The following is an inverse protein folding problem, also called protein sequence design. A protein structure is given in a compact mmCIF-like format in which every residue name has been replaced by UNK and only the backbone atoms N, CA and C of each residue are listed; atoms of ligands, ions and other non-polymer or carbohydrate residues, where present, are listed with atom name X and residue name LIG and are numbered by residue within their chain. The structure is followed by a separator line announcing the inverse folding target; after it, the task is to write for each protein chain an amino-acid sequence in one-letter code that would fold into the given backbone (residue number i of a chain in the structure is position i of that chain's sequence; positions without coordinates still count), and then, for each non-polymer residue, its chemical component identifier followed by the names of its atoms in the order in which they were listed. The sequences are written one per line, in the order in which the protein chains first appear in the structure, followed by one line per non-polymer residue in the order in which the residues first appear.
data_IF_991215863604
#
_entry.id   IF_991215863604
#
_cell.length_a   1.000
_cell.length_b   1.000
_cell.length_c   1.000
_cell.angle_alpha   90.00
_cell.angle_beta   90.00
_cell.angle_gamma   90.00
#
_symmetry.space_group_name_H-M   'P 1'
#
loop_
_entity.id
_entity.type
_entity.pdbx_description
1 polymer ?
#
# COMPACT_ATOMS: atom_id res chain seq x y z
N UNK A 1 -15.31 -13.74 18.26
CA UNK A 1 -13.95 -12.78 17.69
C UNK A 1 -13.40 -13.15 16.38
N UNK A 2 -12.98 -11.79 15.74
CA UNK A 2 -12.61 -11.59 14.53
C UNK A 2 -11.16 -11.51 14.06
N UNK A 3 -10.16 -12.16 13.51
CA UNK A 3 -8.69 -12.04 13.96
C UNK A 3 -8.12 -11.71 12.67
N UNK A 4 -7.16 -10.83 12.72
CA UNK A 4 -6.23 -10.81 11.00
C UNK A 4 -5.04 -11.63 11.75
N UNK A 5 -4.99 -12.93 11.20
CA UNK A 5 -4.12 -13.70 11.04
C UNK A 5 -2.60 -12.88 9.95
N UNK A 6 -1.86 -12.65 10.35
CA UNK A 6 -0.40 -12.87 9.09
C UNK A 6 0.56 -13.71 9.16
N UNK A 7 0.67 -14.48 8.55
CA UNK A 7 1.69 -15.60 8.24
C UNK A 7 2.85 -15.09 9.45
N UNK A 8 3.59 -14.31 8.74
CA UNK A 8 4.44 -13.71 9.64
C UNK A 8 4.78 -12.22 10.26
N UNK A 9 3.51 -11.28 9.20
CA UNK A 9 3.81 -9.86 9.27
C UNK A 9 2.33 -8.81 9.60
N UNK A 10 2.69 -8.00 10.85
CA UNK A 10 1.35 -7.00 11.01
C UNK A 10 1.47 -5.77 10.07
N UNK A 11 1.20 -6.32 8.63
CA UNK A 11 1.41 -5.28 7.44
C UNK A 11 -0.07 -4.30 7.49
N UNK A 12 0.23 -3.11 6.97
CA UNK A 12 -0.87 -2.04 6.72
C UNK A 12 -2.67 -2.58 6.35
N UNK A 13 -2.61 -3.57 5.31
CA UNK A 13 -3.72 -4.26 5.45
C UNK A 13 -4.15 -5.13 6.67
N UNK A 14 -3.49 -5.99 7.50
CA UNK A 14 -3.92 -6.57 8.92
C UNK A 14 -4.15 -5.42 9.91
N UNK A 15 -3.45 -4.23 9.89
CA UNK A 15 -3.61 -2.95 10.76
C UNK A 15 -4.74 -2.00 10.82
N UNK A 16 -4.99 -1.72 9.74
CA UNK A 16 -6.46 -0.90 9.33
C UNK A 16 -7.22 -1.93 9.12
N UNK A 17 -7.55 -3.48 9.05
CA UNK A 17 -8.21 -3.86 9.21
C UNK A 17 -8.55 -4.67 10.51
N UNK A 18 -7.58 -4.38 11.38
CA UNK A 18 -8.13 -5.02 13.05
C UNK A 18 -8.46 -3.48 13.78
N UNK A 19 -8.12 -1.92 13.26
CA UNK A 19 -8.44 -1.18 13.67
C UNK A 19 -10.15 -1.04 13.27
N UNK A 20 -10.38 -1.23 12.21
CA UNK A 20 -11.99 -1.05 11.24
C UNK A 20 -12.60 -1.95 12.54
N UNK A 21 -12.43 -3.35 12.29
CA UNK A 21 -13.15 -4.72 12.84
C UNK A 21 -13.23 -3.67 14.43
N UNK A 22 -12.43 -3.54 15.24
CA UNK A 22 -12.42 -3.13 16.18
C UNK A 22 -13.19 -2.09 16.72
N UNK A 23 -13.94 -1.04 15.94
CA UNK A 23 -14.38 0.18 15.80
C UNK A 23 -15.56 -0.38 15.86
N UNK A 24 -16.12 -2.01 14.77
CA UNK A 24 -17.50 -1.97 14.97
C UNK A 24 -18.26 -2.67 16.20
N UNK A 25 -17.10 -2.90 17.13
CA UNK A 25 -17.23 -3.58 18.91
C UNK A 25 -16.43 -4.88 18.61
N UNK A 26 -16.32 -5.71 17.52
CA UNK A 26 -15.31 -7.19 17.51
C UNK A 26 -14.87 -6.97 18.40
N UNK A 27 -14.13 -7.88 19.36
CA UNK A 27 -12.91 -8.70 20.05
C UNK A 27 -11.73 -8.88 18.78
N UNK A 28 -10.66 -8.56 18.79
CA UNK A 28 -9.86 -8.69 17.91
C UNK A 28 -8.83 -8.89 18.68
N UNK A 29 -7.61 -9.79 17.90
CA UNK A 29 -6.43 -10.36 18.03
C UNK A 29 -5.60 -10.12 17.10
N UNK A 30 -4.45 -9.40 17.10
CA UNK A 30 -3.55 -9.46 16.16
C UNK A 30 -2.37 -10.48 16.31
N UNK A 31 -1.76 -11.25 15.14
CA UNK A 31 -0.95 -12.47 15.39
C UNK A 31 -0.25 -12.16 14.35
N UNK A 32 1.22 -11.92 14.37
CA UNK A 32 2.09 -11.98 13.59
C UNK A 32 3.82 -12.16 14.01
N UNK A 33 4.15 -12.75 13.35
CA UNK A 33 5.72 -12.49 14.08
C UNK A 33 6.93 -11.23 13.54
N UNK A 34 6.38 -10.55 12.88
CA UNK A 34 6.97 -9.09 12.35
C UNK A 34 6.02 -7.86 12.84
N UNK A 35 6.16 -6.81 13.45
CA UNK A 35 5.63 -5.49 13.85
C UNK A 35 6.32 -4.36 13.03
N UNK A 36 5.62 -3.41 13.54
CA UNK A 36 6.42 -2.07 12.44
C UNK A 36 7.33 -1.71 13.48
N UNK A 37 8.40 -1.62 12.89
CA UNK A 37 9.95 -1.12 13.44
C UNK A 37 10.41 -0.06 13.17
N UNK A 38 11.05 0.85 13.25
CA UNK A 38 12.04 1.91 12.89
C UNK A 38 12.91 1.08 11.86
N UNK A 39 12.75 2.12 10.39
CA UNK A 39 13.35 2.09 9.21
C UNK A 39 14.86 1.75 8.99
N UNK A 40 15.37 2.92 10.32
CA UNK A 40 16.86 3.01 9.96
C UNK A 40 17.68 1.66 10.74
N UNK A 41 16.56 1.00 11.60
CA UNK A 41 17.30 -0.37 11.89
C UNK A 41 16.66 -1.27 11.88
N UNK A 42 16.23 -1.23 10.81
CA UNK A 42 15.47 -3.15 10.50
C UNK A 42 16.00 -3.75 9.43
N UNK A 43 16.91 -4.88 9.96
CA UNK A 43 17.56 -5.61 9.00
C UNK A 43 16.78 -5.87 7.53
N UNK A 44 17.19 -5.58 6.38
CA UNK A 44 16.66 -5.42 5.68
C UNK A 44 16.14 -6.80 4.41
N UNK A 45 17.29 -7.53 5.11
CA UNK A 45 17.62 -9.20 4.45
C UNK A 45 16.60 -9.85 4.95
N UNK A 46 16.54 -9.74 6.17
CA UNK A 46 15.70 -10.60 7.15
C UNK A 46 14.02 -10.54 7.03
N UNK A 47 13.87 -8.95 6.92
CA UNK A 47 12.72 -8.50 6.65
C UNK A 47 11.95 -8.20 5.41
N UNK A 48 12.91 -8.34 4.39
CA UNK A 48 12.64 -8.41 2.74
C UNK A 48 10.86 -8.41 2.24
N UNK A 49 10.77 -9.55 2.60
CA UNK A 49 8.78 -9.94 3.12
C UNK A 49 7.93 -9.00 3.61
N UNK A 50 8.66 -8.30 4.45
CA UNK A 50 7.86 -7.02 5.26
C UNK A 50 7.63 -6.17 4.62
N UNK A 51 7.00 -6.32 3.25
CA UNK A 51 6.23 -5.39 1.97
C UNK A 51 5.81 -3.80 2.49
N UNK A 52 5.02 -3.79 3.63
CA UNK A 52 4.57 -2.45 3.68
C UNK A 52 5.81 -1.50 4.82
N UNK A 53 7.08 -2.29 5.47
CA UNK A 53 8.37 -1.04 5.28
C UNK A 53 8.50 -0.69 4.75
N UNK A 54 9.19 -1.38 2.85
CA UNK A 54 9.91 -0.66 2.09
C UNK A 54 8.92 -0.28 0.84
N UNK A 55 7.54 0.49 1.34
CA UNK A 55 6.58 1.03 0.45
C UNK A 55 7.26 2.25 0.28
N UNK A 56 6.71 3.55 -0.92
CA UNK A 56 7.00 4.76 -0.64
C UNK A 56 6.44 5.28 0.19
N UNK A 57 4.73 5.21 0.65
CA UNK A 57 4.09 5.40 -0.21
C UNK A 57 2.85 6.12 -0.30
N UNK A 58 1.87 6.58 -1.33
CA UNK A 58 1.05 7.29 -1.66
C UNK A 58 -0.02 6.79 -2.23
N UNK A 59 -0.80 7.64 -2.41
CA UNK A 59 -2.47 6.92 -3.14
C UNK A 59 -1.70 7.55 -4.84
N UNK A 60 -1.93 6.77 -5.87
CA UNK A 60 -1.76 6.93 -7.13
C UNK A 60 -3.20 6.26 -7.94
N UNK A 61 -4.11 7.56 -8.64
CA UNK A 61 -5.27 7.04 -9.35
C UNK A 61 -5.13 6.06 -10.38
N UNK A 62 -5.37 5.09 -10.76
CA UNK A 62 -5.51 4.16 -11.38
C UNK A 62 -7.03 4.39 -12.20
N UNK A 63 -7.35 4.85 -13.27
CA UNK A 63 -8.74 4.76 -14.36
C UNK A 63 -8.87 3.86 -14.64
N UNK A 64 -9.69 3.33 -14.05
CA UNK A 64 -10.59 2.20 -14.15
C UNK A 64 -11.69 1.92 -15.62
N UNK A 65 -10.99 0.82 -16.28
CA UNK A 65 -11.75 -0.03 -17.51
C UNK A 65 -12.11 -1.59 -17.44
N UNK A 66 -12.06 -1.73 -16.40
CA UNK A 66 -13.26 -3.31 -16.40
C UNK A 66 -13.45 -3.20 -14.78
N UNK A 67 -14.50 -4.21 -14.44
CA UNK A 67 -15.12 -4.30 -13.19
C UNK A 67 -13.76 -4.47 -11.94
N UNK A 68 -13.02 -5.16 -12.05
CA UNK A 68 -11.97 -5.28 -11.58
C UNK A 68 -11.67 -3.99 -10.85
N UNK A 69 -10.76 -3.15 -11.75
CA UNK A 69 -10.21 -1.76 -11.62
C UNK A 69 -11.96 -0.63 -11.28
N UNK A 70 -12.77 -1.17 -11.44
CA UNK A 70 -13.83 -0.51 -10.51
C UNK A 70 -14.29 -0.75 -9.51
N UNK A 71 -14.17 -1.85 -8.76
CA UNK A 71 -13.86 -2.11 -7.37
C UNK A 71 -12.85 -2.11 -7.12
N UNK A 72 -11.66 -1.36 -7.21
CA UNK A 72 -10.23 -1.08 -6.25
C UNK A 72 -10.37 0.31 -6.67
N UNK A 73 -10.64 0.74 -7.27
CA UNK A 73 -11.10 2.09 -7.39
C UNK A 73 -12.10 2.62 -6.34
N UNK A 74 -13.02 2.23 -6.41
CA UNK A 74 -13.84 1.98 -5.50
C UNK A 74 -13.38 2.34 -3.87
N UNK A 75 -12.45 1.24 -3.51
CA UNK A 75 -11.58 0.86 -2.49
C UNK A 75 -10.53 1.73 -1.93
N UNK A 76 -9.93 2.50 -3.16
CA UNK A 76 -8.87 3.30 -2.97
C UNK A 76 -9.43 4.39 -2.55
N UNK A 77 -10.87 5.19 -3.18
CA UNK A 77 -11.73 6.03 -2.63
C UNK A 77 -12.47 6.02 -1.34
N UNK A 78 -12.56 4.84 -0.69
CA UNK A 78 -12.93 4.93 0.60
C UNK A 78 -11.70 5.17 1.41
N UNK A 79 -10.47 4.74 0.92
CA UNK A 79 -9.13 4.82 2.16
C UNK A 79 -8.93 6.21 1.63
N UNK A 80 -8.85 7.11 0.67
CA UNK A 80 -8.33 8.52 0.42
C UNK A 80 -9.77 9.18 1.24
N UNK A 81 -10.88 9.40 1.45
CA UNK A 81 -11.39 9.78 2.49
C UNK A 81 -10.94 9.26 4.18
N UNK A 82 -10.99 8.22 4.44
CA UNK A 82 -10.71 7.77 5.68
C UNK A 82 -8.91 8.36 5.73
N UNK A 83 -8.32 8.12 4.83
CA UNK A 83 -6.80 9.21 5.21
C UNK A 83 -7.34 10.55 5.47
N UNK A 84 -8.45 11.53 4.83
CA UNK A 84 -8.27 13.01 4.72
C UNK A 84 -8.74 13.15 5.99
N UNK A 85 -9.82 12.43 6.79
CA UNK A 85 -10.53 12.33 7.93
C UNK A 85 -9.27 12.01 9.12
N UNK A 86 -8.64 10.86 8.99
CA UNK A 86 -7.12 11.07 10.21
C UNK A 86 -6.41 11.53 10.14
N UNK A 87 -5.39 12.20 8.70
CA UNK A 87 -4.44 13.48 9.06
C UNK A 87 -5.41 14.82 9.30
N UNK A 88 -6.56 14.98 9.37
CA UNK A 88 -7.47 16.41 10.08
C UNK A 88 -7.73 15.93 11.75
N UNK A 89 -7.89 14.67 12.17
CA UNK A 89 -7.89 14.25 13.40
C UNK A 89 -6.45 13.68 14.08
N UNK A 90 -5.63 13.23 13.60
CA UNK A 90 -4.50 12.40 13.94
C UNK A 90 -3.55 12.86 13.28
N UNK A 91 -2.59 14.32 13.41
CA UNK A 91 -1.27 15.07 12.51
C UNK A 91 -0.33 13.46 13.23
N UNK A 92 -0.46 13.25 14.46
CA UNK A 92 0.95 12.06 14.83
C UNK A 92 0.68 10.93 13.42
N UNK A 93 -0.58 10.15 13.10
CA UNK A 93 -0.41 9.40 11.60
C UNK A 93 0.30 9.64 10.66
N UNK A 94 1.29 10.27 10.55
CA UNK A 94 2.40 10.99 9.80
C UNK A 94 1.88 10.52 7.83
N UNK A 95 0.59 11.03 7.70
CA UNK A 95 -0.12 11.63 6.33
C UNK A 95 0.43 12.94 6.17
N UNK A 96 0.22 13.04 4.67
CA UNK A 96 0.88 14.27 4.22
C UNK A 96 -0.07 14.68 2.76
N UNK A 97 -1.40 15.20 3.06
CA UNK A 97 -1.57 15.60 1.57
C UNK A 97 -0.54 16.58 0.99
N UNK A 98 -0.62 16.01 -0.34
CA UNK A 98 0.15 16.98 -1.32
C UNK A 98 -0.12 16.94 -2.99
N UNK A 99 -0.12 17.89 -3.90
CA UNK A 99 0.21 17.35 -5.10
C UNK A 99 0.61 16.04 -5.64
N UNK A 100 -0.03 14.93 -6.52
CA UNK A 100 0.67 14.22 -7.07
C UNK A 100 0.79 14.29 -8.68
N UNK A 101 1.78 14.66 -9.19
CA UNK A 101 2.06 14.63 -10.73
C UNK A 101 2.25 13.69 -11.14
N UNK A 102 1.60 13.69 -13.05
CA UNK A 102 1.93 12.13 -13.87
C UNK A 102 2.60 12.67 -15.20
N UNK A 103 3.13 12.00 -15.66
CA UNK A 103 3.66 12.10 -16.77
C UNK A 103 3.74 10.91 -17.42
N UNK A 104 3.15 10.24 -18.77
CA UNK A 104 3.01 9.38 -19.52
C UNK A 104 3.66 9.62 -21.52
N UNK A 105 4.42 8.86 -21.63
CA UNK A 105 4.91 8.93 -23.15
C UNK A 105 4.68 8.59 -23.97
N UNK A 106 4.07 7.35 -23.56
CA UNK A 106 2.57 6.45 -24.25
C UNK A 106 1.35 6.48 -23.24
N UNK A 107 0.77 7.32 -23.30
CA UNK A 107 -0.30 7.50 -22.80
C UNK A 107 -1.86 6.23 -23.40
N UNK A 108 -2.64 4.95 -22.70
CA UNK A 108 -3.48 4.66 -22.90
C UNK A 108 -4.38 5.50 -23.53
N UNK A 109 -5.86 4.83 -24.63
CA UNK A 109 -6.50 5.29 -24.93
C UNK A 109 -7.58 6.08 -23.85
N UNK A 110 -7.37 5.66 -23.06
CA UNK A 110 -8.67 6.41 -21.58
C UNK A 110 -7.94 7.04 -20.83
N UNK A 111 -7.06 7.22 -20.98
CA UNK A 111 -5.99 8.71 -20.14
C UNK A 111 -6.16 9.46 -21.15
N UNK A 112 -5.95 9.08 -22.90
CA UNK A 112 -5.96 10.12 -23.62
C UNK A 112 -8.08 10.84 -23.75
N UNK A 113 -8.81 9.67 -23.81
CA UNK A 113 -9.82 10.64 -23.41
C UNK A 113 -10.79 11.16 -21.80
N UNK A 114 -9.81 10.86 -20.74
CA UNK A 114 -10.25 11.50 -19.53
C UNK A 114 -10.05 12.81 -19.46
N UNK A 115 -11.08 13.31 -19.04
CA UNK A 115 -11.65 14.85 -19.14
C UNK A 115 -11.69 15.31 -17.81
N UNK A 116 -11.69 16.60 -17.42
CA UNK A 116 -11.16 16.63 -15.99
C UNK A 116 -13.12 16.54 -15.36
N UNK A 117 -13.69 16.72 -15.50
CA UNK A 117 -15.29 16.12 -15.35
C UNK A 117 -15.31 15.06 -15.52
N UNK A 118 -14.69 13.87 -16.13
CA UNK A 118 -14.52 12.64 -16.06
C UNK A 118 -13.50 12.02 -14.78
N UNK A 119 -12.67 12.61 -14.19
CA UNK A 119 -11.93 12.80 -13.43
C UNK A 119 -12.76 13.04 -12.04
N UNK A 120 -13.08 14.14 -12.29
CA UNK A 120 -14.25 14.53 -11.27
C UNK A 120 -15.68 13.45 -10.69
N UNK A 121 -15.90 13.21 -11.79
CA UNK A 121 -16.77 12.38 -11.74
C UNK A 121 -16.57 10.52 -10.73
N UNK A 122 -15.23 10.66 -11.02
CA UNK A 122 -14.58 9.05 -10.42
C UNK A 122 -13.86 9.41 -8.88
N UNK A 123 -13.84 10.53 -8.58
CA UNK A 123 -14.00 11.33 -7.65
C UNK A 123 -12.18 11.63 -7.20
N UNK A 124 -11.75 12.13 -8.43
CA UNK A 124 -10.50 12.53 -8.16
C UNK A 124 -10.38 13.81 -7.99
N UNK A 125 -9.40 14.25 -6.76
CA UNK A 125 -10.05 15.45 -5.92
C UNK A 125 -8.78 16.56 -6.99
N UNK A 126 -9.37 17.54 -7.43
CA UNK A 126 -8.44 19.21 -7.33
C UNK A 126 -7.60 18.62 -8.12
N UNK A 127 -8.34 17.15 -9.51
CA UNK A 127 -7.63 16.88 -10.80
C UNK A 127 -7.86 17.94 -12.26
N UNK A 128 -6.58 18.51 -12.71
CA UNK A 128 -6.10 19.10 -13.69
C UNK A 128 -5.67 18.27 -14.81
N UNK A 129 -6.13 18.58 -16.01
CA UNK A 129 -4.83 18.50 -17.21
C UNK A 129 -3.79 19.37 -17.44
N UNK A 130 -2.65 18.84 -17.45
CA UNK A 130 -1.13 19.68 -17.62
C UNK A 130 -1.40 20.18 -19.16
N UNK A 131 -0.87 21.36 -19.47
CA UNK A 131 -0.85 21.61 -21.08
C UNK A 131 0.41 21.43 -21.49
N UNK A 132 1.36 21.16 -22.75
CA UNK A 132 2.45 20.61 -23.24
C UNK A 132 3.50 21.61 -22.23
N UNK A 133 3.13 23.06 -22.38
CA UNK A 133 4.43 23.58 -21.88
C UNK A 133 4.69 23.27 -20.20
N UNK A 134 4.15 22.60 -19.60
CA UNK A 134 4.01 22.29 -18.07
C UNK A 134 4.90 20.99 -18.04
N UNK A 135 5.06 20.35 -19.33
CA UNK A 135 5.50 18.85 -19.50
C UNK A 135 7.25 19.24 -19.50
N UNK A 136 7.90 17.73 -18.59
CA UNK A 136 9.40 18.33 -18.33
C UNK A 136 10.52 17.93 -19.91
N UNK A 137 9.81 17.48 -20.70
CA UNK A 137 10.31 17.61 -22.07
C UNK A 137 9.30 17.48 -23.22
N UNK A 138 9.74 16.74 -24.01
CA UNK A 138 8.88 16.73 -25.70
C UNK A 138 8.27 15.31 -25.61
N UNK A 139 8.88 14.72 -25.20
CA UNK A 139 8.63 13.22 -25.15
C UNK A 139 7.28 13.09 -24.09
N UNK A 140 6.75 13.50 -23.24
CA UNK A 140 5.65 13.66 -22.40
C UNK A 140 4.30 13.84 -23.63
N UNK A 141 3.29 13.12 -23.61
CA UNK A 141 2.37 13.52 -24.29
C UNK A 141 1.21 13.41 -23.89
N UNK A 142 0.95 13.02 -22.12
CA UNK A 142 0.25 13.22 -21.47
C UNK A 142 0.33 13.46 -19.56
N UNK A 143 -0.37 14.72 -19.43
CA UNK A 143 0.17 14.73 -17.88
C UNK A 143 -1.25 15.65 -17.20
N UNK A 144 -0.77 14.93 -16.00
CA UNK A 144 -1.89 15.54 -15.13
C UNK A 144 -1.00 16.25 -13.60
N UNK A 145 -1.88 16.74 -12.95
CA UNK A 145 -1.84 16.74 -11.49
C UNK A 145 -3.10 16.45 -10.53
N UNK A 146 -3.19 16.63 -8.87
CA UNK A 146 -4.34 16.04 -8.55
C UNK A 146 -3.99 16.10 -7.16
N UNK A 147 -4.79 16.18 -6.19
CA UNK A 147 -4.57 16.12 -5.04
C UNK A 147 -4.43 14.75 -4.43
N UNK A 148 -3.26 14.20 -3.90
CA UNK A 148 -2.80 13.19 -3.20
C UNK A 148 -2.43 13.06 -1.50
N UNK A 149 -2.34 12.03 -1.14
CA UNK A 149 -1.57 11.51 0.11
C UNK A 149 -0.56 11.15 0.17
N UNK A 150 0.92 11.36 0.94
CA UNK A 150 1.75 10.12 1.18
C UNK A 150 1.87 9.98 2.33
N UNK A 151 2.77 9.04 3.08
CA UNK A 151 3.04 8.53 4.50
C UNK A 151 4.16 7.94 4.68
N UNK A 152 5.02 8.45 5.72
CA UNK A 152 5.84 7.65 6.72
C UNK A 152 5.60 5.95 6.67
N UNK A 153 5.78 5.04 6.25
CA UNK A 153 5.05 3.83 6.23
C UNK A 153 5.43 3.35 7.30
N UNK A 154 6.01 3.50 8.16
CA UNK A 154 6.35 2.84 9.61
C UNK A 154 5.83 3.81 10.62
N UNK A 155 6.20 5.05 10.59
CA UNK A 155 5.11 5.84 11.35
C UNK A 155 3.49 5.92 11.24
N UNK A 156 3.38 5.65 9.98
CA UNK A 156 1.52 5.36 9.93
C UNK A 156 1.17 3.70 10.18
N UNK A 157 2.27 3.02 10.21
CA UNK A 157 1.74 1.29 10.80
C UNK A 157 1.88 1.67 12.25
N UNK A 158 3.14 1.95 13.18
CA UNK A 158 3.04 2.33 14.14
C UNK A 158 1.85 2.90 14.97
N UNK A 159 1.37 4.10 14.53
CA UNK A 159 0.07 4.86 14.80
C UNK A 159 -0.65 3.52 14.50
N UNK A 160 -0.83 2.97 13.66
CA UNK A 160 -2.13 2.41 13.72
C UNK A 160 -2.36 1.09 14.75
N UNK A 161 -1.50 0.57 14.40
CA UNK A 161 -0.67 -0.41 16.00
C UNK A 161 -0.77 -0.09 17.68
N UNK A 162 -0.58 1.18 17.44
CA UNK A 162 -0.56 1.83 18.90
C UNK A 162 -2.20 2.17 19.04
N UNK A 163 -3.30 2.87 17.86
CA UNK A 163 -4.28 3.15 17.78
C UNK A 163 -5.07 1.74 18.23
N UNK A 164 -4.74 0.56 17.79
CA UNK A 164 -5.43 -0.68 17.92
C UNK A 164 -5.28 -1.33 19.45
N UNK A 165 -4.24 -1.16 19.92
CA UNK A 165 -3.80 -1.44 21.46
C UNK A 165 -4.14 -0.68 22.46
N UNK A 166 -4.37 0.52 22.02
CA UNK A 166 -5.23 1.77 23.21
C UNK A 166 -6.70 1.30 22.79
N UNK A 167 -7.53 0.73 21.59
CA UNK A 167 -8.23 0.64 22.07
C UNK A 167 -9.17 -0.96 22.69
N UNK A 168 -8.19 -1.26 23.10
CA UNK A 168 -8.37 -2.74 23.89
C UNK A 168 -8.04 -4.20 23.27
N UNK A 169 -7.30 -3.74 22.17
CA UNK A 169 -6.90 -4.84 21.09
C UNK A 169 -5.66 -5.50 21.88
N UNK A 170 -5.46 -6.91 21.37
CA UNK A 170 -4.33 -7.42 21.85
C UNK A 170 -3.69 -8.21 20.75
N UNK A 171 -2.27 -8.23 21.59
CA UNK A 171 -1.23 -8.33 20.27
C UNK A 171 -0.48 -9.36 20.35
N UNK A 172 -0.39 -11.02 19.75
CA UNK A 172 0.50 -11.80 19.77
C UNK A 172 1.30 -12.06 18.90
N UNK A 173 2.85 -12.14 19.28
CA UNK A 173 4.13 -11.85 18.53
C UNK A 173 4.19 -14.15 18.09
N UNK A 174 3.59 -14.30 17.25
CA UNK A 174 3.81 -15.30 16.72
C UNK A 174 3.83 -15.83 15.26
N UNK A 175 4.89 -16.98 14.59
CA UNK A 175 4.59 -17.47 13.74
C UNK A 175 3.71 -18.26 13.53
N UNK A 176 2.95 -18.55 12.28
CA UNK A 176 1.62 -20.05 12.18
C UNK A 176 1.96 -19.57 10.71
N UNK A 177 1.53 -21.58 10.77
CA UNK A 177 2.26 -22.50 9.34
C UNK A 177 0.66 -22.54 8.97
N UNK A 178 -0.11 -22.56 9.64
CA UNK A 178 -1.78 -23.08 8.73
C UNK A 178 -2.49 -21.83 9.74
N UNK A 179 -3.18 -21.25 8.81
CA UNK A 179 -4.76 -20.45 9.49
C UNK A 179 -5.57 -21.00 10.15
N UNK A 180 -5.50 -22.29 10.47
CA UNK A 180 -6.60 -23.37 11.41
C UNK A 180 -6.15 -22.96 12.33
N UNK A 181 -4.78 -23.34 12.62
CA UNK A 181 -3.96 -23.38 13.83
C UNK A 181 -4.63 -21.82 14.70
N UNK A 182 -4.96 -20.82 14.57
CA UNK A 182 -5.77 -19.46 15.44
C UNK A 182 -6.85 -20.18 15.97
N UNK A 183 -7.44 -21.26 15.36
CA UNK A 183 -8.95 -21.77 15.98
C UNK A 183 -8.48 -22.70 17.33
N UNK A 184 -7.19 -23.46 17.18
CA UNK A 184 -7.16 -24.25 18.62
C UNK A 184 -5.96 -23.43 19.54
N UNK A 185 -5.47 -22.34 19.18
CA UNK A 185 -4.73 -21.58 19.98
C UNK A 185 -4.84 -21.72 21.69
N UNK A 186 -4.46 -21.92 22.45
CA UNK A 186 -5.06 -21.86 23.94
C UNK A 186 -4.78 -20.42 24.24
N UNK A 187 -3.94 -19.36 24.25
CA UNK A 187 -3.51 -18.16 24.38
C UNK A 187 -4.84 -17.63 24.39
N UNK A 188 -6.21 -17.75 23.41
CA UNK A 188 -6.90 -17.53 22.44
C UNK A 188 -8.01 -17.96 22.44
N UNK A 189 -9.06 -17.16 23.29
CA UNK A 189 -9.98 -18.29 23.93
C UNK A 189 -11.30 -17.75 22.36
N UNK A 190 -12.26 -18.58 22.14
CA UNK A 190 -13.70 -18.24 21.76
C UNK A 190 -12.93 -17.97 20.43
N UNK A 191 -12.26 -18.10 19.15
CA UNK A 191 -12.01 -18.26 17.89
C UNK A 191 -13.04 -18.64 16.90
N UNK A 192 -14.25 -17.70 16.04
CA UNK A 192 -14.57 -18.09 15.39
C UNK A 192 -14.15 -17.57 13.87
N UNK A 193 -13.72 -16.77 13.64
CA UNK A 193 -13.22 -15.54 12.59
C UNK A 193 -11.63 -15.56 12.41
N UNK A 194 -11.29 -16.19 11.27
CA UNK A 194 -9.99 -15.52 10.68
C UNK A 194 -9.94 -14.62 9.63
N UNK A 195 -8.89 -13.56 9.85
CA UNK A 195 -9.15 -12.67 8.06
C UNK A 195 -7.45 -13.05 7.80
N UNK A 196 -7.43 -13.53 7.00
CA UNK A 196 -5.77 -13.56 6.23
C UNK A 196 -5.42 -12.34 5.38
N UNK A 197 -4.55 -11.51 6.00
CA UNK A 197 -3.98 -10.61 5.65
C UNK A 197 -2.33 -10.60 5.48
N UNK A 198 -1.89 -12.17 4.94
CA UNK A 198 -0.71 -12.70 5.17
C UNK A 198 0.53 -12.00 4.25
N UNK A 199 0.05 -11.22 2.95
CA UNK A 199 0.04 -10.81 1.86
C UNK A 199 0.15 -11.78 0.45
N UNK A 200 0.58 -13.23 1.19
CA UNK A 200 1.07 -14.05 0.10
C UNK A 200 -0.20 -15.26 0.17
N UNK A 201 -0.62 -15.08 0.91
CA UNK A 201 -1.95 -16.03 0.98
C UNK A 201 -1.57 -17.84 1.61
N UNK A 202 -0.41 -18.34 2.28
CA UNK A 202 -0.12 -19.19 2.66
C UNK A 202 -0.71 -20.41 1.81
N UNK A 203 0.49 -20.28 0.82
CA UNK A 203 0.54 -21.51 -0.18
C UNK A 203 -0.24 -21.16 -1.46
N UNK A 204 -0.95 -20.15 -1.64
CA UNK A 204 -1.76 -19.33 -2.74
C UNK A 204 -0.94 -19.88 -3.94
N UNK A 205 -0.97 -20.76 -4.76
CA UNK A 205 -0.18 -20.97 -6.01
C UNK A 205 -0.41 -19.80 -6.78
N UNK A 206 -1.32 -18.53 -6.89
CA UNK A 206 -1.75 -17.58 -7.94
C UNK A 206 -0.92 -16.52 -7.02
N UNK A 207 -0.23 -16.33 -5.78
CA UNK A 207 0.51 -15.46 -5.33
C UNK A 207 2.02 -15.40 -5.51
N UNK A 208 2.65 -14.75 -5.83
CA UNK A 208 4.06 -14.48 -6.63
C UNK A 208 4.72 -13.73 -5.74
N UNK A 209 6.02 -13.08 -5.67
CA UNK A 209 6.70 -12.03 -5.45
C UNK A 209 6.93 -10.83 -6.88
N UNK A 210 6.88 -9.49 -6.30
CA UNK A 210 7.49 -8.62 -7.37
C UNK A 210 8.29 -7.74 -6.76
N UNK A 211 9.60 -8.06 -7.29
CA UNK A 211 10.49 -7.61 -6.25
C UNK A 211 10.38 -5.91 -7.15
N UNK A 212 10.91 -5.09 -5.77
CA UNK A 212 10.76 -3.78 -6.23
C UNK A 212 11.83 -2.69 -5.59
N UNK A 213 13.09 -2.29 -6.41
CA UNK A 213 14.07 -1.48 -5.86
C UNK A 213 14.07 0.09 -6.01
N UNK A 214 14.17 0.89 -4.88
CA UNK A 214 14.26 2.15 -4.50
C UNK A 214 15.34 2.65 -3.75
N UNK A 215 15.75 4.23 -3.94
CA UNK A 215 16.75 4.72 -3.14
C UNK A 215 15.62 5.46 -1.99
N UNK A 216 15.95 5.40 -0.85
CA UNK A 216 15.58 6.53 -0.28
C UNK A 216 17.03 7.41 0.27
N UNK A 217 16.34 9.21 -0.08
CA UNK A 217 16.95 10.21 -0.17
C UNK A 217 16.90 11.03 1.11
N UNK A 218 17.45 11.67 1.31
CA UNK A 218 17.11 13.01 2.11
C UNK A 218 16.27 14.39 1.61
N UNK A 219 16.45 14.33 -0.07
CA UNK A 219 15.97 15.35 -0.54
C UNK A 219 14.96 15.59 -0.25
N UNK A 220 14.29 16.77 -0.48
CA UNK A 220 12.79 16.83 -0.34
C UNK A 220 12.22 17.85 -1.67
N UNK A 221 11.22 16.42 -1.82
CA UNK A 221 10.03 16.71 -2.63
C UNK A 221 8.53 17.67 -2.49
N UNK A 222 8.44 18.31 -2.85
CA UNK A 222 6.72 19.07 -2.62
C UNK A 222 5.78 18.55 -3.22
N UNK A 223 5.76 17.36 -3.73
CA UNK A 223 4.67 16.58 -4.57
C UNK A 223 5.16 15.07 -4.91
N UNK A 224 4.36 13.80 -4.84
CA UNK A 224 4.79 13.41 -5.19
C UNK A 224 4.95 12.99 -7.05
N UNK A 225 5.83 12.49 -7.90
CA UNK A 225 6.10 12.61 -9.15
C UNK A 225 6.12 11.24 -9.68
N UNK A 226 5.10 10.93 -10.78
CA UNK A 226 5.71 9.77 -11.40
C UNK A 226 5.60 10.07 -13.02
N UNK A 227 7.03 10.03 -13.69
CA UNK A 227 6.79 9.42 -15.01
C UNK A 227 6.86 8.13 -15.40
N UNK A 228 5.41 7.60 -16.64
CA UNK A 228 5.99 6.29 -17.70
C UNK A 228 6.54 6.65 -18.85
N UNK A 229 8.01 5.97 -19.26
CA UNK A 229 8.09 5.95 -20.58
C UNK A 229 8.23 5.00 -21.27
N UNK A 230 8.17 5.46 -22.72
CA UNK A 230 7.71 4.63 -24.06
C UNK A 230 8.32 3.28 -24.24
N UNK A 231 9.45 3.19 -23.55
CA UNK A 231 9.87 1.70 -23.99
C UNK A 231 9.31 1.13 -22.24
N UNK A 232 8.23 1.43 -21.63
CA UNK A 232 7.97 0.76 -20.47
C UNK A 232 8.56 1.03 -18.91
N UNK A 233 9.50 1.38 -18.95
CA UNK A 233 10.58 2.07 -17.70
C UNK A 233 9.47 2.85 -17.10
N UNK A 234 9.82 3.38 -15.83
CA UNK A 234 9.16 4.51 -14.81
C UNK A 234 10.38 5.23 -13.73
N UNK A 235 9.68 6.10 -13.54
CA UNK A 235 10.50 6.04 -12.50
C UNK A 235 9.40 7.17 -11.50
N UNK A 236 9.82 7.67 -9.91
CA UNK A 236 8.77 8.44 -9.34
C UNK A 236 9.43 8.93 -8.14
N UNK A 237 9.14 9.73 -7.26
CA UNK A 237 9.49 10.24 -6.25
C UNK A 237 7.89 9.80 -5.06
N UNK A 238 8.42 9.29 -3.94
CA UNK A 238 7.13 9.74 -3.08
C UNK A 238 8.04 9.75 -1.82
N UNK A 239 7.60 11.51 -0.93
CA UNK A 239 8.22 12.08 -0.14
C UNK A 239 7.35 11.49 1.26
N UNK A 240 8.23 10.75 2.42
CA UNK A 240 7.65 10.10 3.30
C UNK A 240 7.39 11.34 4.29
N UNK A 241 8.09 12.50 4.57
CA UNK A 241 7.77 13.47 5.64
C UNK A 241 7.74 12.71 6.93
N UNK A 242 8.00 13.91 7.76
CA UNK A 242 8.58 13.32 9.52
C UNK A 242 9.77 12.82 9.24
N UNK A 243 10.66 13.70 8.51
CA UNK A 243 12.15 13.49 8.58
C UNK A 243 11.95 12.17 7.99
N UNK A 244 11.61 11.19 7.14
CA UNK A 244 11.67 9.84 6.86
C UNK A 244 12.46 10.11 5.35
N UNK A 245 12.63 11.15 4.99
CA UNK A 245 13.31 11.62 3.21
C UNK A 245 12.37 11.16 2.24
N UNK A 246 12.70 11.13 1.12
CA UNK A 246 11.96 10.66 0.18
C UNK A 246 12.61 9.28 -1.34
N UNK A 247 11.51 8.91 -0.77
CA UNK A 247 11.90 7.69 -1.89
C UNK A 247 11.66 7.57 -3.43
N UNK A 248 12.93 7.54 -4.06
CA UNK A 248 13.18 7.63 -5.46
C UNK A 248 13.12 5.93 -6.07
N UNK A 249 12.01 6.33 -7.27
CA UNK A 249 11.89 4.26 -7.34
C UNK A 249 11.37 4.34 -8.63
N UNK A 250 11.44 3.22 -9.42
CA UNK A 250 11.97 1.96 -9.04
C UNK A 250 11.58 1.07 -9.74
N UNK A 251 11.74 -0.16 -9.16
CA UNK A 251 12.01 -1.67 -10.41
C UNK A 251 10.33 -2.37 -10.21
N UNK A 252 10.07 -3.06 -11.44
CA UNK A 252 8.75 -3.96 -10.85
C UNK A 252 9.62 -4.97 -11.82
N UNK A 253 10.21 -6.00 -11.41
CA UNK A 253 10.60 -7.90 -11.23
C UNK A 253 9.78 -8.87 -11.09
N UNK A 254 8.97 -9.17 -11.70
CA UNK A 254 8.41 -10.75 -10.87
C UNK A 254 9.07 -11.67 -11.25
N UNK A 255 8.79 -12.41 -9.72
CA UNK A 255 9.55 -13.30 -9.63
C UNK A 255 11.20 -13.73 -9.34
N UNK A 256 11.99 -12.43 -9.24
CA UNK A 256 13.11 -12.16 -8.63
C UNK A 256 13.51 -12.06 -7.07
N UNK A 257 14.29 -13.04 -6.76
CA UNK A 257 14.48 -13.52 -5.65
C UNK A 257 15.88 -12.83 -5.26
N UNK A 258 16.53 -12.02 -6.12
CA UNK A 258 17.68 -11.01 -5.26
C UNK A 258 17.01 -10.56 -3.73
N UNK A 259 18.29 -10.58 -3.31
CA UNK A 259 18.35 -9.50 -1.73
C UNK A 259 18.60 -8.11 -2.10
N UNK A 260 19.91 -8.24 -2.88
CA UNK A 260 20.79 -7.28 -3.24
C UNK A 260 20.46 -6.37 -3.84
N UNK A 261 20.40 -4.87 -3.21
CA UNK A 261 20.44 -3.78 -4.26
C UNK A 261 21.13 -3.41 -5.43
N UNK A 262 21.08 -3.01 -6.64
CA UNK A 262 21.93 -2.54 -7.78
C UNK A 262 22.38 -1.01 -7.60
N UNK A 263 23.55 -0.78 -7.66
CA UNK A 263 24.11 0.36 -7.27
C UNK A 263 23.60 1.17 -9.06
N UNK A 264 23.92 -0.03 -9.92
CA UNK A 264 23.74 0.53 -11.65
C UNK A 264 22.29 1.15 -11.76
N UNK A 265 21.33 -0.09 -10.89
CA UNK A 265 20.18 0.71 -11.06
C UNK A 265 19.32 1.95 -10.45
N UNK A 266 20.54 1.74 -8.77
CA UNK A 266 20.12 3.07 -8.21
C UNK A 266 20.57 4.49 -8.84
N UNK A 267 21.40 4.25 -9.96
CA UNK A 267 21.95 5.46 -10.38
C UNK A 267 21.23 6.07 -11.68
N UNK A 268 20.99 4.33 -12.37
CA UNK A 268 19.97 4.81 -13.59
C UNK A 268 18.67 5.44 -12.96
N UNK A 269 18.09 5.30 -12.04
CA UNK A 269 16.98 5.48 -10.85
C UNK A 269 17.09 6.80 -11.05
N UNK A 270 17.79 7.56 -10.05
CA UNK A 270 18.14 8.68 -9.81
C UNK A 270 18.50 9.69 -10.84
N UNK A 271 19.17 9.62 -11.80
CA UNK A 271 19.08 10.20 -12.90
C UNK A 271 18.51 10.16 -14.10
N UNK A 272 17.23 9.66 -14.08
CA UNK A 272 16.39 9.71 -14.70
C UNK A 272 15.20 10.22 -14.26
N UNK A 273 14.95 10.20 -12.60
CA UNK A 273 14.28 10.67 -11.67
C UNK A 273 14.66 12.65 -12.29
N UNK A 274 15.99 12.76 -11.63
CA UNK A 274 16.54 14.39 -12.05
C UNK A 274 16.23 14.86 -13.16
N UNK A 275 16.07 14.02 -14.14
CA UNK A 275 16.04 14.08 -16.01
C UNK A 275 14.43 14.88 -15.68
N UNK A 276 13.95 14.02 -14.98
CA UNK A 276 11.95 14.26 -15.10
C UNK A 276 11.74 16.09 -14.04
N UNK A 277 12.27 15.88 -12.59
CA UNK A 277 11.78 16.35 -12.10
C UNK A 277 13.26 17.23 -11.36
N UNK A 278 13.90 17.61 -12.08
CA UNK A 278 15.16 18.60 -11.67
C UNK A 278 14.88 19.10 -10.09
N UNK A 279 14.04 19.93 -9.51
CA UNK A 279 13.56 20.56 -8.36
C UNK A 279 14.08 19.90 -7.03
N UNK A 280 14.00 18.39 -7.17
CA UNK A 280 14.42 17.36 -6.04
C UNK A 280 16.04 17.47 -5.97
N UNK A 281 16.68 18.15 -6.94
CA UNK A 281 17.99 18.65 -6.72
C UNK A 281 18.34 19.49 -5.78
N UNK A 282 17.45 20.48 -5.67
CA UNK A 282 17.53 21.97 -5.67
C UNK A 282 18.46 22.49 -4.55
N UNK A 283 18.70 22.08 -3.17
CA UNK A 283 18.89 22.65 -2.17
C UNK A 283 20.31 21.90 -1.88
N UNK A 284 20.88 20.91 -2.82
CA UNK A 284 22.44 20.64 -2.55
C UNK A 284 22.77 20.07 -4.09
N UNK A 285 22.37 20.34 -4.79
CA UNK A 285 23.00 19.77 -6.19
C UNK A 285 23.03 18.79 -6.38
N UNK A 286 22.86 17.70 -5.41
CA UNK A 286 23.18 16.20 -6.10
C UNK A 286 21.95 15.47 -4.68
N UNK A 287 21.70 14.27 -4.94
CA UNK A 287 21.10 13.12 -3.89
C UNK A 287 21.80 12.75 -2.61
N UNK A 288 21.78 13.43 -1.34
CA UNK A 288 21.96 12.45 -0.26
C UNK A 288 20.98 11.10 0.15
N UNK A 289 21.89 10.12 -0.40
CA UNK A 289 21.56 9.00 -0.12
C UNK A 289 21.46 8.78 1.39
N UNK A 290 20.14 8.10 1.72
CA UNK A 290 19.99 7.48 3.00
C UNK A 290 20.36 5.78 2.81
N UNK A 291 19.39 5.10 2.01
CA UNK A 291 19.41 4.06 2.20
C UNK A 291 18.72 3.51 1.09
N UNK A 292 19.56 2.36 0.37
CA UNK A 292 18.91 1.38 -0.69
C UNK A 292 17.78 0.19 -0.35
N UNK A 293 16.65 0.17 -1.25
CA UNK A 293 15.88 0.07 -0.24
C UNK A 293 14.78 -1.80 -1.49
N UNK A 294 15.05 -3.00 -1.17
CA UNK A 294 14.38 -3.94 -1.92
C UNK A 294 13.59 -4.59 -1.02
N UNK A 295 12.11 -4.66 -1.83
CA UNK A 295 10.79 -5.20 -1.31
C UNK A 295 10.47 -5.97 -2.14
N UNK A 296 9.92 -6.76 -1.09
CA UNK A 296 8.67 -8.20 -2.57
C UNK A 296 7.72 -8.35 -2.24
N UNK A 297 7.24 -6.91 -3.46
CA UNK A 297 5.57 -6.95 -2.89
C UNK A 297 4.99 -8.17 -3.36
N UNK A 298 3.87 -8.59 -2.34
CA UNK A 298 2.82 -9.78 -2.48
C UNK A 298 1.99 -9.52 -3.71
N UNK A 299 2.03 -9.93 -4.84
CA UNK A 299 1.37 -9.97 -6.00
C UNK A 299 0.66 -11.17 -5.99
N UNK A 300 -0.52 -11.00 -6.97
CA UNK A 300 -1.25 -11.93 -6.66
C UNK A 300 -2.15 -12.31 -8.41
N UNK A 301 -1.66 -13.04 -9.09
CA UNK A 301 -2.42 -13.43 -10.72
C UNK A 301 -4.26 -13.37 -10.74
N UNK A 302 -4.63 -12.31 -11.09
CA UNK A 302 -6.16 -12.26 -10.83
C UNK A 302 -6.35 -11.29 -9.55
N UNK A 303 -5.28 -10.79 -9.71
CA UNK A 303 -5.47 -9.63 -8.29
C UNK A 303 -5.97 -10.03 -6.70
N UNK A 304 -5.91 -9.14 -6.01
CA UNK A 304 -6.10 -9.39 -4.36
C UNK A 304 -7.27 -10.13 -4.68
N UNK A 305 -7.27 -11.11 -3.24
CA UNK A 305 -7.91 -12.42 -2.99
C UNK A 305 -8.78 -11.42 -1.31
N UNK A 306 -10.43 -11.11 -1.70
CA UNK A 306 -10.95 -10.29 -0.75
C UNK A 306 -12.14 -11.09 -1.02
N UNK A 307 -12.53 -11.96 -0.07
CA UNK A 307 -13.07 -13.33 -0.23
C UNK A 307 -13.66 -13.80 0.96
N UNK A 308 -14.61 -14.49 1.37
CA UNK A 308 -14.82 -15.63 2.72
C UNK A 308 -15.07 -17.28 2.25
N UNK A 309 -14.21 -18.07 3.30
CA UNK A 309 -13.88 -19.67 2.74
C UNK A 309 -14.72 -19.62 4.18
N UNK A 310 -15.30 -21.07 4.28
CA UNK A 310 -15.94 -21.81 5.68
C UNK A 310 -14.97 -22.82 5.57
N UNK A 311 -14.37 -22.68 6.97
CA UNK A 311 -13.91 -23.62 7.77
C UNK A 311 -13.86 -24.66 8.18
N UNK A 312 -14.99 -24.90 8.17
CA UNK A 312 -15.90 -25.90 8.93
C UNK A 312 -17.43 -25.28 9.59
N UNK A 313 -18.61 -26.12 10.51
CA UNK A 313 -19.45 -25.42 10.90
C UNK A 313 -19.53 -24.38 11.66
N UNK A 314 -18.44 -23.51 11.90
CA UNK A 314 -18.13 -22.86 13.17
C UNK A 314 -16.96 -21.87 12.98
N UNK A 315 -16.63 -21.95 11.92
CA UNK A 315 -15.24 -21.13 11.56
C UNK A 315 -15.23 -20.63 10.01
N UNK A 316 -15.01 -19.61 10.20
CA UNK A 316 -14.72 -19.01 8.83
C UNK A 316 -13.71 -18.23 8.62
N UNK A 317 -12.84 -18.01 7.36
CA UNK A 317 -11.56 -17.44 6.83
C UNK A 317 -12.06 -16.62 6.10
N UNK A 318 -11.44 -15.21 6.22
CA UNK A 318 -11.50 -14.29 5.54
C UNK A 318 -10.31 -13.87 4.58
N UNK A 319 -10.36 -14.26 3.27
CA UNK A 319 -9.27 -13.18 2.75
C UNK A 319 -8.75 -11.86 2.55
N UNK A 320 -7.64 -11.33 2.88
CA UNK A 320 -7.70 -10.12 2.28
C UNK A 320 -5.96 -10.06 2.07
N UNK A 321 -5.39 -10.56 1.16
CA UNK A 321 -4.00 -10.55 0.58
C UNK A 321 -3.79 -9.97 -1.19
N UNK A 322 -2.67 -10.23 -1.72
CA UNK A 322 -1.96 -9.93 -2.64
C UNK A 322 -2.55 -8.93 -3.37
N UNK A 323 -2.66 -7.83 -3.17
CA UNK A 323 -2.41 -6.35 -3.65
C UNK A 323 -1.11 -5.63 -4.30
N UNK A 324 -0.18 -6.28 -4.34
CA UNK A 324 1.25 -5.86 -4.87
C UNK A 324 1.47 -4.78 -4.18
N UNK A 325 1.58 -3.88 -5.49
CA UNK A 325 1.62 -2.35 -4.81
C UNK A 325 1.39 -1.41 -4.36
N UNK A 326 -0.24 -1.58 -4.25
CA UNK A 326 -1.57 -0.91 -3.96
C UNK A 326 -2.09 -0.98 -2.38
N UNK A 327 -0.92 -1.74 -1.72
CA UNK A 327 -1.46 -2.77 -0.23
C UNK A 327 -1.76 -0.97 0.39
N UNK A 328 -1.14 -0.03 0.47
CA UNK A 328 -1.45 1.16 1.77
C UNK A 328 -2.83 1.82 0.75
N UNK A 329 -2.77 2.38 -0.70
CA UNK A 329 -3.79 2.90 -1.27
C UNK A 329 -5.39 2.27 -1.16
N UNK A 330 -5.27 1.16 -0.84
CA UNK A 330 -6.33 0.29 -0.74
C UNK A 330 -6.70 -0.24 0.68
N UNK A 331 -5.79 0.17 1.38
CA UNK A 331 -5.92 -0.43 2.81
C UNK A 331 -7.27 -0.48 3.59
N UNK A 332 -7.80 0.96 3.54
CA UNK A 332 -9.09 0.84 4.59
C UNK A 332 -10.52 0.45 3.90
N UNK A 333 -10.34 0.65 2.05
CA UNK A 333 -11.58 -0.10 1.56
C UNK A 333 -11.12 -1.36 1.64
N UNK A 334 -10.36 -2.08 1.68
CA UNK A 334 -10.32 -3.52 2.01
C UNK A 334 -11.02 -3.90 3.03
N UNK A 335 -10.23 -3.03 4.63
CA UNK A 335 -10.44 -3.05 6.11
C UNK A 335 -12.02 -3.26 5.79
N UNK A 336 -12.98 -2.21 5.06
CA UNK A 336 -14.87 -2.20 5.20
C UNK A 336 -15.06 -3.57 4.23
N UNK A 337 -14.43 -3.80 3.33
CA UNK A 337 -14.84 -5.07 2.37
C UNK A 337 -15.11 -6.03 3.52
N UNK A 338 -13.47 -6.66 4.21
CA UNK A 338 -13.53 -7.64 5.26
C UNK A 338 -14.67 -7.16 6.12
N UNK A 339 -14.99 -6.23 6.48
CA UNK A 339 -15.99 -6.22 7.60
C UNK A 339 -17.63 -6.26 6.89
N UNK A 340 -17.79 -6.19 5.91
CA UNK A 340 -19.01 -6.76 5.05
C UNK A 340 -19.19 -8.11 4.63
N UNK A 341 -18.21 -9.22 4.75
CA UNK A 341 -18.22 -9.93 4.32
C UNK A 341 -18.43 -11.01 5.69
N UNK A 342 -18.14 -10.30 7.00
CA UNK A 342 -18.23 -10.87 8.39
C UNK A 342 -19.92 -10.49 8.39
N UNK A 343 -20.82 -9.31 8.11
CA UNK A 343 -21.82 -8.90 8.61
C UNK A 343 -22.43 -9.69 7.35
N UNK A 344 -22.40 -10.10 6.64
CA UNK A 344 -23.07 -11.63 5.67
C UNK A 344 -23.70 -12.56 6.41
N UNK A 345 -22.85 -12.57 7.73
CA UNK A 345 -23.57 -13.51 8.73
C UNK A 345 -24.32 -13.39 9.77
N UNK A 346 -24.88 -11.86 9.87
CA UNK A 346 -26.00 -11.82 10.56
C UNK A 346 -27.32 -11.82 9.80
N UNK A 347 -27.58 -11.63 8.61
CA UNK A 347 -28.44 -11.43 7.30
C UNK A 347 -29.09 -12.84 6.83
N UNK A 348 -28.33 -14.00 7.13
CA UNK A 348 -28.60 -15.55 7.24
C UNK A 348 -30.11 -16.09 8.24
N UNK A 349 -31.34 -15.46 7.21
CA UNK A 349 -31.76 -16.23 8.45
C UNK A 349 -31.63 -18.22 8.82
N UNK A 350 -31.18 -18.36 10.41
CA UNK A 350 -31.29 -19.83 10.29
C UNK A 350 -32.76 -20.47 10.05
N UNK A 351 -32.92 -21.70 8.86
CA UNK A 351 -33.78 -22.14 8.35
C UNK A 351 -33.64 -23.70 9.19
#
# INVERSE_FOLDING_TARGET
FVRPLTRDRAGVIGLSTAVRLQQDGHKVVIVAKEFPSPFETVDSKASINYTSQWGGAHNRWVIPVNEMEKRDHAMALRTFRHMESLAKSNPEAGITFMPGIEYLEDPPLHYQALTEDKAKSLGLVEFRLMSPSEFPDDKVKWGCEYKTWCVNPMVYCSFLLRKFSWGGGQVLRREINDLREAFSMKELSNVHHVVNCSGFGFGDKNSFITRGQTCAVANFSPATVTRQNADGSWTFCVPRNFDGGTIVGGTKEPDNWDTEPSLEVREKLLKSFAATYPQILRDWGEYRILKDVVGRRPTRKGGMRLEREEAGDKYTIIHAYGLGGRGFEMSWGVAEGVLELLGEMKAMPRL
#
